data_IF_285732892545
#
_entry.id   IF_285732892545
#
_cell.length_a   1.000
_cell.length_b   1.000
_cell.length_c   1.000
_cell.angle_alpha   90.00
_cell.angle_beta   90.00
_cell.angle_gamma   90.00
#
_symmetry.space_group_name_H-M   'P 1'
#
loop_
_entity.id
_entity.type
_entity.pdbx_description
1 polymer ?
#
# COMPACT_ATOMS: atom_id res chain seq x y z
N UNK A 1 3.64 9.42 3.72
CA UNK A 1 3.54 7.75 3.60
C UNK A 1 4.59 7.61 4.74
N UNK A 2 3.91 6.57 5.39
CA UNK A 2 4.73 6.27 6.36
C UNK A 2 3.97 4.87 6.96
N UNK A 3 5.12 3.59 7.57
CA UNK A 3 4.56 2.81 8.14
C UNK A 3 3.22 3.09 9.42
N UNK A 4 1.94 2.23 8.87
CA UNK A 4 0.90 2.55 9.86
C UNK A 4 0.02 3.63 8.70
N UNK A 5 0.50 3.86 7.94
CA UNK A 5 -1.16 4.73 7.41
C UNK A 5 -1.69 3.95 6.70
N UNK A 6 -2.55 4.51 6.42
CA UNK A 6 -3.98 3.44 5.90
C UNK A 6 -3.82 4.00 4.28
N UNK A 7 -3.87 2.58 3.39
CA UNK A 7 -3.40 3.54 1.77
C UNK A 7 -4.23 2.77 1.15
N UNK A 8 -3.92 2.74 -0.13
CA UNK A 8 -4.83 2.13 -1.19
C UNK A 8 -3.69 2.07 -2.23
N UNK A 9 -3.94 0.95 -3.14
CA UNK A 9 -3.43 1.13 -4.46
C UNK A 9 -4.03 1.79 -5.78
N UNK A 10 -2.88 2.52 -6.08
CA UNK A 10 -3.34 4.02 -7.22
C UNK A 10 -4.60 3.05 -8.01
N UNK A 11 -3.77 2.02 -9.18
CA UNK A 11 -4.27 0.86 -10.16
C UNK A 11 -5.38 0.24 -9.79
N UNK A 12 -5.91 -0.02 -8.79
CA UNK A 12 -6.94 -0.57 -8.56
C UNK A 12 -8.09 -0.46 -9.30
N UNK A 13 -9.07 -1.53 -9.39
CA UNK A 13 -10.55 -1.41 -10.18
C UNK A 13 -11.21 -0.90 -9.02
N UNK A 14 -11.78 0.61 -9.39
CA UNK A 14 -12.73 1.34 -8.75
C UNK A 14 -14.11 0.43 -8.16
N UNK A 15 -14.25 -0.61 -8.61
CA UNK A 15 -15.11 -1.43 -7.95
C UNK A 15 -14.45 -2.57 -6.78
N UNK A 16 -13.27 -2.53 -6.52
CA UNK A 16 -12.70 -3.39 -5.99
C UNK A 16 -12.42 -2.87 -4.56
N UNK A 17 -12.82 -3.37 -3.55
CA UNK A 17 -12.45 -2.93 -2.06
C UNK A 17 -11.70 -3.36 -1.19
N UNK A 18 -10.92 -4.53 -1.96
CA UNK A 18 -9.90 -5.19 -1.30
C UNK A 18 -8.31 -4.52 -1.21
N UNK A 19 -8.53 -3.50 -2.25
CA UNK A 19 -7.07 -2.61 -2.36
C UNK A 19 -6.53 -1.34 -1.42
N UNK A 20 -7.56 -1.41 -0.14
CA UNK A 20 -7.45 -0.51 1.02
C UNK A 20 -6.21 -1.60 2.33
N UNK A 21 -5.24 -0.94 2.57
CA UNK A 21 -4.30 -1.98 3.37
C UNK A 21 -3.57 -1.12 4.93
N UNK A 22 -2.75 -1.25 5.32
CA UNK A 22 -2.11 -0.47 6.35
C UNK A 22 -0.55 -0.93 5.46
N UNK A 23 -0.29 -0.19 5.62
CA UNK A 23 1.45 0.09 5.54
C UNK A 23 2.27 -0.61 6.02
N UNK A 24 3.09 -1.71 6.06
CA UNK A 24 3.68 -2.40 7.38
C UNK A 24 5.27 -2.31 7.46
N UNK A 25 5.58 -1.64 5.98
CA UNK A 25 7.22 -1.98 5.56
C UNK A 25 7.60 -1.15 4.42
N UNK A 26 8.81 -0.80 4.58
CA UNK A 26 9.34 -0.20 3.14
C UNK A 26 10.68 -1.29 2.75
N UNK A 27 10.56 -1.10 1.62
CA UNK A 27 12.16 -2.45 1.34
C UNK A 27 12.24 -1.27 0.20
N UNK A 28 13.76 -1.09 -0.35
CA UNK A 28 14.25 -0.74 -1.55
C UNK A 28 15.26 -1.94 -2.24
N UNK A 29 15.23 -1.63 -3.31
CA UNK A 29 15.78 -2.40 -4.09
C UNK A 29 16.34 -2.03 -5.57
N UNK A 30 17.75 -2.16 -5.86
CA UNK A 30 18.31 -1.17 -6.91
C UNK A 30 17.53 -0.06 -7.74
N UNK A 31 17.26 1.08 -6.47
CA UNK A 31 16.99 2.25 -6.51
C UNK A 31 15.29 2.46 -6.76
N UNK A 32 14.47 1.49 -6.50
CA UNK A 32 12.92 1.39 -6.55
C UNK A 32 12.71 1.00 -4.54
N UNK A 33 11.58 1.98 -4.43
CA UNK A 33 11.17 1.86 -3.19
C UNK A 33 10.14 0.81 -3.52
N UNK A 34 9.95 -0.12 -2.56
CA UNK A 34 8.76 -0.82 -2.61
C UNK A 34 7.72 -0.89 -0.76
N UNK A 35 6.84 -0.51 -0.62
CA UNK A 35 6.19 -1.44 0.21
C UNK A 35 5.26 -1.86 -0.03
N UNK A 36 5.66 -2.60 1.42
CA UNK A 36 4.72 -3.83 1.74
C UNK A 36 3.33 -3.42 2.53
N UNK A 37 2.02 -4.19 2.16
CA UNK A 37 1.07 -3.57 2.96
C UNK A 37 0.31 -4.45 3.15
N UNK A 38 -0.38 -4.54 4.14
CA UNK A 38 -1.43 -5.74 4.44
C UNK A 38 -2.86 -5.51 4.59
N UNK A 39 -3.65 -6.25 3.82
CA UNK A 39 -4.76 -5.84 3.10
C UNK A 39 -5.58 -6.14 4.22
N UNK A 40 -6.91 -5.70 4.40
CA UNK A 40 -7.80 -6.19 5.02
C UNK A 40 -8.58 -7.32 5.04
N UNK A 41 -8.18 -7.99 4.06
CA UNK A 41 -8.97 -9.12 3.72
C UNK A 41 -7.78 -10.51 4.45
N UNK A 42 -6.53 -9.79 5.02
CA UNK A 42 -6.00 -10.85 5.49
C UNK A 42 -4.47 -11.04 4.91
N UNK A 43 -4.08 -10.93 3.69
CA UNK A 43 -3.37 -10.94 3.14
C UNK A 43 -2.04 -9.54 3.03
N UNK A 44 -0.96 -9.79 2.30
CA UNK A 44 0.15 -9.21 2.44
C UNK A 44 0.33 -8.95 0.87
N UNK A 45 0.47 -7.57 0.36
CA UNK A 45 1.02 -7.79 -1.25
C UNK A 45 2.51 -6.39 -0.75
N UNK A 46 2.97 -6.94 -2.07
CA UNK A 46 4.01 -5.79 -2.22
C UNK A 46 3.91 -4.80 -3.32
N UNK A 47 4.11 -3.68 -3.37
CA UNK A 47 3.69 -2.70 -4.29
C UNK A 47 4.69 -1.51 -4.06
N UNK A 48 4.99 -0.84 -5.44
CA UNK A 48 5.96 0.23 -5.59
C UNK A 48 5.10 1.65 -4.91
N UNK A 49 5.81 2.01 -4.25
CA UNK A 49 5.69 3.59 -3.77
C UNK A 49 4.36 4.29 -4.37
N UNK A 50 5.19 4.23 -5.45
CA UNK A 50 4.30 5.19 -6.00
C UNK A 50 2.77 5.15 -6.44
N UNK A 51 3.05 3.66 -6.26
CA UNK A 51 1.64 2.91 -6.98
C UNK A 51 0.59 3.25 -6.11
N UNK A 52 0.84 3.31 -4.55
CA UNK A 52 -0.09 3.51 -3.25
C UNK A 52 -0.45 5.11 -3.25
N UNK A 53 -1.80 5.25 -2.55
CA UNK A 53 -1.91 6.64 -1.84
C UNK A 53 -2.36 6.35 -0.79
N UNK A 54 -2.39 7.66 0.01
CA UNK A 54 -2.52 7.74 1.41
C UNK A 54 -4.34 8.01 1.28
N UNK A 55 -4.46 6.96 2.09
CA UNK A 55 -6.50 7.12 2.19
C UNK A 55 -6.51 8.05 3.39
N UNK A 56 -6.12 7.62 4.52
CA UNK A 56 -6.39 8.57 5.71
C UNK A 56 -5.43 9.28 5.75
N UNK A 57 -5.47 10.63 6.45
CA UNK A 57 -4.46 11.56 6.81
C UNK A 57 -4.67 12.00 8.26
N UNK A 58 -4.34 11.77 9.11
CA UNK A 58 -4.52 11.87 10.72
C UNK A 58 -3.64 13.14 11.21
#
# INVERSE_FOLDING_TARGET
MKVGDLVKVKWANPTSKEKIGFLIMFQRFGGSEFAKVFHTNGYTGTYRSSALEVVSCK
#
